data_IF_178607285466
#
_entry.id   IF_178607285466
#
_cell.length_a   1.000
_cell.length_b   1.000
_cell.length_c   1.000
_cell.angle_alpha   90.00
_cell.angle_beta   90.00
_cell.angle_gamma   90.00
#
_symmetry.space_group_name_H-M   'P 1'
#
loop_
_entity.id
_entity.type
_entity.pdbx_description
1 polymer ?
#
# COMPACT_ATOMS: atom_id res chain seq x y z
N UNK A 1 -19.47 -45.40 9.25
CA UNK A 1 -19.03 -43.80 8.38
C UNK A 1 -18.88 -43.66 9.68
N UNK A 2 -17.35 -42.86 9.52
CA UNK A 2 -17.00 -42.27 10.78
C UNK A 2 -16.68 -40.56 10.17
N UNK A 3 -17.62 -39.12 10.40
CA UNK A 3 -17.36 -37.83 9.93
C UNK A 3 -16.23 -37.89 10.84
N UNK A 4 -15.41 -37.09 9.73
CA UNK A 4 -14.19 -36.13 10.20
C UNK A 4 -13.76 -35.10 9.50
N UNK A 5 -12.85 -34.45 9.95
CA UNK A 5 -12.46 -32.73 9.51
C UNK A 5 -12.18 -32.70 8.26
N UNK A 6 -12.56 -31.85 7.73
CA UNK A 6 -12.22 -31.72 6.39
C UNK A 6 -10.53 -31.46 6.13
N UNK A 7 -9.60 -31.98 5.32
CA UNK A 7 -8.27 -31.98 5.21
C UNK A 7 -8.15 -30.01 4.71
N UNK A 8 -7.17 -29.84 6.25
CA UNK A 8 -6.72 -28.48 5.98
C UNK A 8 -7.47 -27.25 6.48
N UNK A 9 -8.81 -27.91 7.78
CA UNK A 9 -9.71 -27.62 8.41
C UNK A 9 -9.44 -27.98 9.80
N UNK A 10 -9.34 -27.22 10.49
CA UNK A 10 -9.44 -27.83 12.44
C UNK A 10 -10.38 -26.78 13.11
N UNK A 11 -10.65 -27.78 13.98
CA UNK A 11 -11.39 -27.33 15.16
C UNK A 11 -10.74 -26.80 15.98
N UNK A 12 -11.45 -25.87 16.76
CA UNK A 12 -10.89 -25.17 18.17
C UNK A 12 -11.16 -25.51 18.89
N UNK A 13 -10.40 -26.40 19.66
CA UNK A 13 -11.02 -27.17 20.93
C UNK A 13 -10.44 -26.24 22.19
N UNK A 14 -11.77 -26.73 23.60
CA UNK A 14 -11.46 -25.53 24.89
C UNK A 14 -9.99 -25.40 25.55
N UNK A 15 -9.20 -26.13 25.29
CA UNK A 15 -7.78 -26.49 25.31
C UNK A 15 -6.73 -25.39 24.44
N UNK A 16 -7.09 -24.85 23.40
CA UNK A 16 -7.06 -23.84 22.44
C UNK A 16 -7.57 -22.76 22.56
N UNK A 17 -8.57 -22.41 22.99
CA UNK A 17 -9.98 -21.35 22.67
C UNK A 17 -9.52 -20.11 23.50
N UNK A 18 -8.78 -20.21 24.53
CA UNK A 18 -8.47 -19.20 25.66
C UNK A 18 -7.50 -18.56 25.17
N UNK A 19 -6.34 -19.20 23.86
CA UNK A 19 -5.41 -18.56 23.20
C UNK A 19 -6.10 -17.75 22.41
N UNK A 20 -6.82 -18.00 21.43
CA UNK A 20 -7.50 -17.20 20.71
C UNK A 20 -8.40 -16.29 20.79
N UNK A 21 -9.12 -16.30 22.27
CA UNK A 21 -9.80 -15.72 22.92
C UNK A 21 -9.02 -14.02 23.33
N UNK A 22 -7.76 -14.52 24.34
CA UNK A 22 -7.07 -13.73 24.68
C UNK A 22 -6.43 -12.87 23.38
N UNK A 23 -5.62 -13.50 22.56
CA UNK A 23 -5.31 -12.70 21.12
C UNK A 23 -6.02 -12.11 20.67
N UNK A 24 -7.58 -12.56 20.46
CA UNK A 24 -8.82 -11.38 19.90
C UNK A 24 -8.84 -10.22 20.79
N UNK A 25 -9.06 -10.75 22.20
CA UNK A 25 -9.44 -9.51 23.03
C UNK A 25 -8.28 -8.60 22.95
N UNK A 26 -6.95 -8.79 22.91
CA UNK A 26 -5.65 -7.99 23.40
C UNK A 26 -5.80 -6.94 21.02
N UNK A 27 -6.14 -7.00 20.64
CA UNK A 27 -6.29 -7.18 19.30
C UNK A 27 -7.40 -5.99 19.20
N UNK A 28 -8.61 -6.19 19.87
CA UNK A 28 -10.01 -5.39 20.22
C UNK A 28 -9.30 -4.35 21.05
N UNK A 29 -8.57 -4.69 21.91
CA UNK A 29 -8.41 -3.49 22.68
C UNK A 29 -7.44 -2.44 22.37
N UNK A 30 -6.41 -2.93 21.72
CA UNK A 30 -5.25 -1.91 20.88
C UNK A 30 -5.66 -1.19 19.50
N UNK A 31 -6.73 -2.27 18.89
CA UNK A 31 -6.98 -1.36 17.45
C UNK A 31 -8.18 0.03 17.99
N UNK A 32 -8.86 -0.28 19.24
CA UNK A 32 -9.96 0.41 19.77
C UNK A 32 -9.56 2.07 20.47
N UNK A 33 -8.15 1.65 20.54
CA UNK A 33 -7.09 2.50 20.96
C UNK A 33 -6.56 3.63 20.38
N UNK A 34 -6.19 3.23 19.04
CA UNK A 34 -6.27 3.70 17.71
C UNK A 34 -7.21 4.06 16.75
N UNK A 35 -8.64 4.23 17.23
CA UNK A 35 -9.56 5.00 16.71
C UNK A 35 -10.16 3.63 15.73
N UNK A 36 -10.03 2.48 15.84
CA UNK A 36 -10.13 1.63 14.60
C UNK A 36 -11.95 1.07 14.85
N UNK A 37 -12.44 0.47 14.22
CA UNK A 37 -13.99 0.58 14.73
C UNK A 37 -14.25 -0.90 14.00
N UNK A 38 -14.79 -2.00 14.58
CA UNK A 38 -15.15 -3.18 14.11
C UNK A 38 -16.33 -3.90 13.21
N UNK A 39 -16.07 -3.52 12.11
CA UNK A 39 -16.83 -4.54 10.80
C UNK A 39 -16.93 -5.79 10.66
N UNK A 40 -17.97 -6.41 10.66
CA UNK A 40 -18.29 -7.75 10.01
C UNK A 40 -18.86 -8.06 8.53
N UNK A 41 -18.34 -7.95 7.22
CA UNK A 41 -18.65 -8.10 6.65
C UNK A 41 -18.90 -9.62 6.06
N UNK A 42 -19.85 -10.36 5.52
CA UNK A 42 -20.49 -11.82 5.18
C UNK A 42 -19.10 -12.48 4.56
N UNK A 43 -18.91 -13.93 5.33
CA UNK A 43 -18.12 -14.96 4.80
C UNK A 43 -18.32 -15.29 3.73
N UNK A 44 -19.29 -15.32 2.56
CA UNK A 44 -19.65 -15.32 1.74
C UNK A 44 -20.16 -14.42 0.79
N UNK A 45 -19.76 -13.98 -0.16
CA UNK A 45 -19.53 -12.43 -1.66
C UNK A 45 -19.99 -13.23 -3.20
N UNK A 46 -20.29 -12.06 -3.92
CA UNK A 46 -20.42 -12.67 -4.98
C UNK A 46 -18.55 -12.58 -5.44
N UNK A 47 -18.43 -13.66 -6.41
CA UNK A 47 -16.87 -14.10 -7.26
C UNK A 47 -16.45 -12.85 -7.30
N UNK A 48 -17.39 -11.66 -8.14
CA UNK A 48 -17.03 -11.16 -9.26
C UNK A 48 -15.75 -9.73 -8.05
N UNK A 49 -16.70 -9.91 -6.87
CA UNK A 49 -15.89 -9.06 -5.98
C UNK A 49 -14.28 -9.46 -5.95
N UNK A 50 -14.02 -10.35 -5.35
CA UNK A 50 -12.85 -11.16 -5.45
C UNK A 50 -11.84 -11.15 -6.38
N UNK A 51 -12.68 -11.57 -8.28
CA UNK A 51 -11.82 -11.37 -9.48
C UNK A 51 -11.27 -10.18 -9.50
N UNK A 52 -12.18 -9.45 -9.22
CA UNK A 52 -11.90 -7.70 -9.16
C UNK A 52 -10.70 -7.26 -8.57
N UNK A 53 -11.30 -7.27 -7.36
CA UNK A 53 -9.95 -6.67 -5.99
C UNK A 53 -9.23 -7.18 -6.12
N UNK A 54 -8.79 -8.97 -6.14
CA UNK A 54 -7.42 -9.35 -6.29
C UNK A 54 -6.75 -9.52 -7.56
N UNK A 55 -7.48 -9.60 -8.29
CA UNK A 55 -6.63 -9.66 -9.72
C UNK A 55 -6.67 -11.10 -9.95
N UNK A 56 -7.30 -10.92 -11.93
CA UNK A 56 -7.56 -12.51 -12.51
C UNK A 56 -6.31 -13.39 -12.37
N UNK A 57 -5.13 -12.66 -12.22
CA UNK A 57 -3.49 -13.58 -12.56
C UNK A 57 -3.38 -13.72 -11.34
N UNK A 58 -3.91 -13.76 -9.91
CA UNK A 58 -3.37 -14.46 -9.20
C UNK A 58 -3.76 -15.87 -8.53
N UNK A 59 -2.72 -16.37 -7.86
CA UNK A 59 -2.90 -17.96 -7.78
C UNK A 59 -4.32 -18.29 -6.64
N UNK A 60 -4.39 -17.23 -5.65
CA UNK A 60 -5.60 -17.35 -5.23
C UNK A 60 -7.01 -17.09 -6.41
N UNK A 61 -6.82 -16.11 -7.20
CA UNK A 61 -8.10 -16.00 -7.80
C UNK A 61 -8.42 -17.33 -8.84
N UNK A 62 -7.15 -17.32 -9.47
CA UNK A 62 -7.45 -18.26 -10.78
C UNK A 62 -6.80 -19.83 -9.98
N UNK A 63 -6.96 -19.99 -8.65
CA UNK A 63 -6.47 -21.41 -8.65
C UNK A 63 -7.16 -21.63 -6.76
N UNK A 64 -7.24 -20.86 -6.22
CA UNK A 64 -7.60 -21.14 -4.84
C UNK A 64 -8.87 -20.71 -4.05
N UNK A 65 -9.64 -20.39 -4.33
CA UNK A 65 -11.24 -19.86 -4.33
C UNK A 65 -12.05 -20.94 -4.20
N UNK A 66 -12.79 -21.16 -3.11
CA UNK A 66 -13.69 -21.78 -2.82
C UNK A 66 -15.12 -21.33 -3.49
N UNK A 67 -15.32 -21.60 -4.42
CA UNK A 67 -16.55 -21.27 -5.30
C UNK A 67 -17.77 -21.92 -5.85
N UNK A 68 -19.08 -21.72 -5.26
CA UNK A 68 -20.09 -22.10 -5.38
C UNK A 68 -21.04 -21.55 -6.55
N UNK A 69 -21.69 -22.20 -6.70
CA UNK A 69 -22.78 -21.46 -7.85
C UNK A 69 -24.41 -21.60 -6.86
N UNK A 70 -24.82 -20.53 -7.12
CA UNK A 70 -26.35 -20.58 -6.52
C UNK A 70 -27.25 -20.73 -7.38
N UNK A 71 -28.68 -20.80 -6.68
CA UNK A 71 -29.73 -21.66 -7.64
C UNK A 71 -29.93 -20.85 -9.24
N UNK A 72 -29.52 -19.78 -9.50
CA UNK A 72 -29.32 -19.24 -10.55
C UNK A 72 -27.91 -19.26 -11.64
N UNK A 73 -27.13 -20.29 -11.33
CA UNK A 73 -26.09 -20.23 -11.52
C UNK A 73 -24.84 -18.68 -11.69
N UNK A 74 -25.26 -18.34 -10.57
CA UNK A 74 -24.38 -17.26 -10.18
C UNK A 74 -23.01 -17.49 -9.31
N UNK A 75 -21.94 -16.82 -9.24
CA UNK A 75 -20.64 -17.47 -8.81
C UNK A 75 -20.74 -16.80 -7.40
N UNK A 76 -20.50 -17.74 -6.10
CA UNK A 76 -20.68 -16.99 -4.89
C UNK A 76 -19.17 -17.94 -4.02
N UNK A 77 -18.51 -17.16 -3.66
CA UNK A 77 -17.11 -17.19 -3.15
C UNK A 77 -16.71 -17.38 -1.59
N UNK A 78 -16.73 -17.95 -0.76
CA UNK A 78 -15.96 -17.90 0.48
C UNK A 78 -14.68 -17.27 0.42
N UNK A 79 -14.62 -16.39 1.19
CA UNK A 79 -13.96 -15.08 1.08
C UNK A 79 -12.37 -15.56 1.34
N UNK A 80 -11.48 -15.27 0.36
CA UNK A 80 -10.19 -15.39 0.57
C UNK A 80 -9.20 -14.39 1.08
N UNK A 81 -9.81 -13.60 1.59
CA UNK A 81 -9.44 -12.09 2.57
C UNK A 81 -10.50 -11.10 2.55
N UNK A 82 -10.55 -9.95 3.74
CA UNK A 82 -10.94 -9.35 4.04
C UNK A 82 -11.48 -8.02 3.69
N UNK A 83 -10.33 -7.45 2.68
CA UNK A 83 -10.02 -6.27 2.53
C UNK A 83 -11.07 -5.55 1.31
N UNK A 84 -11.18 -6.93 0.44
CA UNK A 84 -12.28 -6.24 -0.80
C UNK A 84 -13.49 -6.39 -0.25
N UNK A 85 -13.66 -7.36 1.20
CA UNK A 85 -15.39 -7.24 1.65
C UNK A 85 -15.38 -6.20 2.38
N UNK A 86 -14.53 -5.23 2.52
CA UNK A 86 -14.67 -4.35 3.82
C UNK A 86 -15.02 -3.23 2.44
N UNK A 87 -13.93 -3.28 1.72
CA UNK A 87 -14.38 -1.63 0.99
C UNK A 87 -15.54 -2.21 0.42
N UNK A 88 -16.64 -2.99 -0.14
CA UNK A 88 -17.54 -3.80 -0.88
C UNK A 88 -18.43 -2.95 0.03
N UNK A 89 -17.93 -3.19 1.80
CA UNK A 89 -19.15 -2.41 2.81
C UNK A 89 -19.11 -1.14 2.71
N UNK A 90 -17.86 -0.38 2.60
CA UNK A 90 -17.61 1.13 2.50
C UNK A 90 -17.82 1.73 1.54
N UNK A 91 -17.82 1.46 0.58
CA UNK A 91 -18.76 1.92 -0.71
C UNK A 91 -20.38 2.00 -0.58
N UNK A 92 -20.76 0.46 -0.89
CA UNK A 92 -22.33 0.01 -0.50
C UNK A 92 -22.89 1.24 0.53
N UNK A 93 -22.44 0.96 1.77
CA UNK A 93 -23.22 2.08 2.99
C UNK A 93 -22.28 3.36 3.33
N UNK A 94 -21.67 3.73 2.01
CA UNK A 94 -21.43 5.20 1.45
C UNK A 94 -20.32 5.82 2.96
N UNK A 95 -19.49 5.25 3.53
CA UNK A 95 -19.63 5.16 4.67
C UNK A 95 -18.28 6.96 4.97
N UNK A 96 -17.85 7.05 3.47
CA UNK A 96 -17.16 7.99 3.30
C UNK A 96 -18.11 9.34 3.60
N UNK A 97 -19.31 9.12 3.31
CA UNK A 97 -20.11 10.29 3.89
C UNK A 97 -20.06 11.32 5.14
N UNK A 98 -20.07 9.68 6.12
CA UNK A 98 -19.99 9.84 7.55
C UNK A 98 -19.35 10.04 8.44
N UNK A 99 -17.77 10.24 8.04
CA UNK A 99 -16.53 10.23 8.36
C UNK A 99 -15.41 10.17 6.99
N UNK A 100 -14.78 11.46 6.88
CA UNK A 100 -14.08 11.02 5.53
C UNK A 100 -12.45 10.53 5.67
N UNK A 101 -12.43 9.79 7.70
CA UNK A 101 -11.10 9.17 7.42
C UNK A 101 -12.16 8.13 8.18
N UNK A 102 -11.97 6.82 7.97
CA UNK A 102 -12.24 5.84 8.68
C UNK A 102 -11.49 4.93 8.55
N UNK A 103 -11.49 3.98 9.65
CA UNK A 103 -10.49 3.14 10.50
C UNK A 103 -11.63 2.33 11.11
N UNK A 104 -11.01 0.56 10.13
CA UNK A 104 -12.03 -0.17 10.47
C UNK A 104 -11.08 -1.46 10.61
N UNK A 105 -12.05 -2.41 11.01
CA UNK A 105 -11.13 -3.72 11.20
C UNK A 105 -12.24 -4.56 11.42
N UNK A 106 -11.72 -6.23 11.44
CA UNK A 106 -12.67 -7.12 11.50
C UNK A 106 -11.16 -8.18 11.61
N UNK A 107 -11.99 -9.39 12.22
CA UNK A 107 -11.57 -10.33 12.93
C UNK A 107 -12.38 -12.02 12.34
N UNK A 108 -11.75 -12.86 11.93
CA UNK A 108 -12.68 -13.79 11.32
C UNK A 108 -12.29 -15.05 10.30
N UNK A 109 -12.68 -16.10 10.07
CA UNK A 109 -12.40 -16.67 9.33
C UNK A 109 -11.98 -16.27 7.60
N UNK A 110 -11.24 -17.03 6.63
CA UNK A 110 -10.86 -17.08 5.53
C UNK A 110 -10.60 -18.00 5.06
N UNK A 111 -10.80 -18.48 3.34
CA UNK A 111 -10.83 -19.84 3.01
C UNK A 111 -9.91 -19.83 1.59
N UNK A 112 -9.17 -20.83 1.73
CA UNK A 112 -8.38 -20.64 0.36
C UNK A 112 -8.00 -22.30 -0.10
N UNK A 113 -8.18 -22.72 -1.04
CA UNK A 113 -7.54 -23.97 -1.50
C UNK A 113 -6.44 -24.13 -1.82
N UNK A 114 -5.73 -23.86 -1.20
CA UNK A 114 -4.45 -23.86 -0.91
C UNK A 114 -3.67 -25.79 -0.67
N UNK A 115 -2.79 -25.73 -0.71
CA UNK A 115 -2.09 -27.04 -0.45
C UNK A 115 -1.40 -27.25 1.01
N UNK A 116 -2.30 -27.61 2.15
CA UNK A 116 -1.90 -27.88 3.45
C UNK A 116 -0.68 -28.25 3.87
N UNK A 117 0.21 -27.24 4.27
CA UNK A 117 1.71 -27.65 4.75
C UNK A 117 1.59 -26.52 6.09
N UNK A 118 2.92 -27.12 7.15
CA UNK A 118 2.78 -25.93 8.00
C UNK A 118 2.64 -24.65 7.81
N UNK A 119 1.66 -23.98 9.16
CA UNK A 119 1.04 -23.08 8.51
C UNK A 119 0.31 -22.62 7.61
N UNK A 120 0.03 -23.33 6.80
CA UNK A 120 -1.32 -23.10 5.58
C UNK A 120 -2.36 -23.92 5.84
N UNK A 121 -3.48 -23.45 6.12
CA UNK A 121 -4.32 -24.02 6.09
C UNK A 121 -5.45 -23.73 4.89
N UNK A 122 -6.70 -23.91 5.07
CA UNK A 122 -7.76 -23.95 3.95
C UNK A 122 -8.51 -23.42 4.94
N UNK A 123 -8.94 -23.52 5.82
CA UNK A 123 -9.72 -22.27 6.74
C UNK A 123 -8.47 -21.99 7.47
N UNK A 124 -8.44 -20.57 7.61
CA UNK A 124 -7.33 -19.82 8.28
C UNK A 124 -8.64 -18.51 8.92
N UNK A 125 -7.59 -18.13 10.15
CA UNK A 125 -8.16 -16.46 10.78
C UNK A 125 -7.41 -15.55 10.25
N UNK A 126 -7.80 -14.36 9.98
CA UNK A 126 -7.17 -12.87 9.87
C UNK A 126 -7.65 -11.94 11.05
N UNK A 127 -6.99 -10.88 11.64
CA UNK A 127 -7.36 -9.84 11.82
C UNK A 127 -6.72 -8.60 10.73
N UNK A 128 -7.40 -8.09 10.37
CA UNK A 128 -7.42 -7.30 9.25
C UNK A 128 -7.59 -5.93 9.66
N UNK A 129 -6.96 -4.54 8.96
CA UNK A 129 -7.10 -3.27 9.54
C UNK A 129 -7.29 -2.19 8.64
N UNK A 130 -8.13 -1.54 8.13
CA UNK A 130 -8.14 -0.83 6.86
C UNK A 130 -8.56 0.80 6.97
N UNK A 131 -7.52 1.64 6.73
CA UNK A 131 -7.77 3.20 6.68
C UNK A 131 -8.13 3.65 5.50
N UNK A 132 -9.04 4.10 5.23
CA UNK A 132 -10.00 4.87 3.94
C UNK A 132 -9.83 5.73 4.14
N UNK A 133 -9.47 6.86 3.47
CA UNK A 133 -9.42 9.14 2.93
C UNK A 133 -8.42 9.24 3.46
N UNK A 134 -7.20 9.25 3.47
CA UNK A 134 -6.28 9.32 3.54
C UNK A 134 -5.04 8.79 3.03
N UNK A 135 -4.95 9.62 1.92
CA UNK A 135 -3.88 9.00 0.55
C UNK A 135 -2.21 9.35 1.16
N UNK A 136 -1.86 9.97 2.33
CA UNK A 136 -1.06 10.42 2.73
C UNK A 136 -0.20 9.03 3.62
N UNK A 137 0.90 8.94 3.72
CA UNK A 137 2.22 8.30 4.41
C UNK A 137 2.18 8.04 5.88
N UNK A 138 1.41 9.12 6.44
CA UNK A 138 1.39 9.17 7.62
C UNK A 138 -0.26 8.11 8.13
N UNK A 139 -1.32 7.82 7.77
CA UNK A 139 -2.15 6.75 7.96
C UNK A 139 -1.60 5.22 7.44
N UNK A 140 -0.07 5.03 6.72
CA UNK A 140 0.50 3.68 6.45
C UNK A 140 1.67 3.70 8.33
N UNK A 141 2.07 4.98 8.26
CA UNK A 141 2.57 4.80 9.60
C UNK A 141 2.21 4.20 10.82
N UNK A 142 0.71 5.03 10.92
CA UNK A 142 -0.21 4.92 11.93
C UNK A 142 -0.48 3.00 11.54
N UNK A 143 -1.00 2.55 11.16
CA UNK A 143 -1.02 1.19 10.75
C UNK A 143 -0.09 0.23 11.40
N UNK A 144 1.32 0.79 10.47
CA UNK A 144 2.50 0.00 10.96
C UNK A 144 2.58 0.20 12.60
N UNK A 145 2.19 0.99 13.41
CA UNK A 145 2.76 1.21 14.40
C UNK A 145 1.62 0.25 15.66
N UNK A 146 0.64 0.72 14.85
CA UNK A 146 -0.69 -0.27 15.52
C UNK A 146 -0.30 -1.63 15.64
N UNK A 147 0.17 -2.57 14.52
CA UNK A 147 0.22 -3.49 14.28
C UNK A 147 1.56 -4.37 14.63
N UNK A 148 2.79 -3.20 14.92
CA UNK A 148 4.06 -3.60 16.03
C UNK A 148 3.90 -3.74 17.42
N UNK A 149 3.01 -2.52 17.72
CA UNK A 149 2.66 -2.57 19.06
C UNK A 149 1.55 -3.37 19.29
N UNK A 150 0.64 -3.75 18.59
CA UNK A 150 -0.09 -5.43 19.05
C UNK A 150 0.72 -6.26 19.16
N UNK A 151 1.93 -6.79 18.16
CA UNK A 151 2.65 -8.27 18.37
C UNK A 151 2.98 -8.08 19.80
N UNK A 152 4.22 -6.51 20.03
CA UNK A 152 4.62 -6.92 20.86
C UNK A 152 3.66 -6.84 22.27
N UNK A 153 2.61 -6.62 22.20
CA UNK A 153 2.02 -6.18 23.69
C UNK A 153 1.37 -8.27 24.07
N UNK A 154 1.07 -8.75 23.29
CA UNK A 154 0.67 -10.31 22.72
C UNK A 154 1.99 -10.90 23.39
N UNK A 155 3.27 -9.96 23.27
CA UNK A 155 4.61 -10.76 23.80
C UNK A 155 5.43 -11.35 22.93
N UNK A 156 5.17 -10.82 21.31
CA UNK A 156 6.49 -11.37 20.83
C UNK A 156 7.42 -10.29 20.67
N UNK A 157 8.87 -10.92 21.19
CA UNK A 157 9.76 -10.22 20.74
C UNK A 157 10.75 -10.58 19.67
N UNK A 158 12.31 -9.39 19.30
CA UNK A 158 12.73 -10.12 17.97
C UNK A 158 12.37 -10.09 16.78
N UNK A 159 11.07 -8.80 16.82
CA UNK A 159 10.41 -8.23 14.99
C UNK A 159 10.75 -8.02 14.29
N UNK A 160 11.53 -8.08 13.10
CA UNK A 160 11.71 -7.41 12.28
C UNK A 160 10.81 -6.51 11.09
N UNK A 161 10.86 -5.51 11.15
CA UNK A 161 9.93 -4.75 10.40
C UNK A 161 10.79 -4.46 8.62
N UNK A 162 9.99 -4.99 7.86
CA UNK A 162 10.69 -4.91 6.71
C UNK A 162 9.40 -4.37 5.63
N UNK A 163 10.25 -2.84 5.42
CA UNK A 163 9.23 -1.85 4.69
C UNK A 163 9.82 -1.38 3.10
N UNK A 164 8.53 -1.68 2.17
CA UNK A 164 8.64 -1.59 0.51
C UNK A 164 8.05 -0.70 -0.09
N UNK A 165 8.38 0.10 -1.40
CA UNK A 165 7.05 0.31 -1.99
C UNK A 165 6.61 0.28 -3.49
N UNK A 166 5.69 -0.25 -4.07
CA UNK A 166 5.31 -0.19 -5.16
C UNK A 166 5.67 0.83 -6.17
N UNK A 167 5.99 1.52 -5.66
CA UNK A 167 5.35 3.51 -6.26
C UNK A 167 3.65 3.94 -6.95
N UNK A 168 3.88 4.81 -7.51
CA UNK A 168 2.89 4.82 -8.37
C UNK A 168 2.84 4.22 -9.18
N UNK A 169 1.60 4.56 -10.06
CA UNK A 169 1.51 3.23 -11.59
C UNK A 169 2.18 4.32 -12.84
N UNK A 170 3.16 5.28 -12.62
CA UNK A 170 3.91 5.30 -13.76
C UNK A 170 5.40 5.16 -13.27
N UNK A 171 5.59 4.63 -12.26
CA UNK A 171 7.09 4.05 -11.28
C UNK A 171 6.76 2.69 -11.95
N UNK A 172 5.51 2.38 -11.86
CA UNK A 172 5.70 0.91 -12.09
C UNK A 172 5.31 0.72 -13.11
N UNK A 173 4.82 1.34 -14.02
CA UNK A 173 4.91 1.02 -15.82
C UNK A 173 6.25 1.23 -16.05
N UNK A 174 7.09 1.87 -15.85
CA UNK A 174 8.95 2.35 -16.19
C UNK A 174 9.37 1.38 -15.87
N UNK A 175 9.14 0.70 -14.35
CA UNK A 175 9.45 -0.43 -13.71
C UNK A 175 9.38 -1.54 -14.85
N UNK A 176 8.58 -1.99 -14.39
CA UNK A 176 7.80 -3.13 -15.37
C UNK A 176 8.68 -3.45 -16.83
N UNK A 177 8.60 -2.33 -17.56
CA UNK A 177 9.22 -2.39 -18.61
C UNK A 177 10.77 -2.82 -18.96
N UNK A 178 11.27 -2.27 -18.04
CA UNK A 178 12.58 -2.71 -17.86
C UNK A 178 13.10 -4.18 -17.20
N UNK A 179 12.11 -4.66 -16.05
CA UNK A 179 12.32 -5.61 -15.74
C UNK A 179 11.83 -6.83 -16.41
N UNK A 180 10.83 -6.40 -17.45
CA UNK A 180 10.42 -6.97 -18.49
C UNK A 180 11.62 -7.05 -19.85
N UNK A 181 12.22 -6.17 -20.01
CA UNK A 181 13.42 -5.97 -20.96
C UNK A 181 14.48 -7.02 -20.27
N UNK A 182 14.78 -7.01 -18.90
CA UNK A 182 15.87 -7.55 -18.13
C UNK A 182 15.89 -9.51 -18.56
N UNK A 183 14.72 -9.26 -17.54
CA UNK A 183 13.77 -10.91 -17.90
C UNK A 183 13.68 -11.42 -19.38
N UNK A 184 13.64 -10.76 -20.48
CA UNK A 184 13.58 -11.67 -21.65
C UNK A 184 15.00 -11.79 -21.86
N UNK A 185 16.16 -11.38 -21.39
CA UNK A 185 17.33 -11.30 -22.00
C UNK A 185 17.75 -12.74 -21.36
N UNK A 186 17.03 -13.08 -20.61
CA UNK A 186 17.46 -14.55 -19.38
C UNK A 186 16.65 -15.59 -19.40
N UNK A 187 15.60 -15.17 -20.52
CA UNK A 187 14.19 -16.11 -20.07
C UNK A 187 15.19 -17.54 -20.55
N UNK A 188 15.77 -18.22 -20.76
CA UNK A 188 16.59 -19.40 -20.82
C UNK A 188 16.99 -19.90 -19.39
N UNK A 189 17.43 -19.06 -19.03
CA UNK A 189 17.74 -19.54 -17.39
C UNK A 189 16.93 -19.78 -16.37
N UNK A 190 15.38 -19.19 -17.08
CA UNK A 190 14.46 -18.99 -15.86
C UNK A 190 13.42 -20.26 -15.98
N UNK A 191 13.25 -20.68 -14.75
CA UNK A 191 12.06 -21.65 -14.65
C UNK A 191 10.91 -21.60 -15.14
N UNK A 192 10.43 -22.52 -16.15
CA UNK A 192 9.10 -22.82 -16.88
C UNK A 192 7.86 -21.83 -16.32
N UNK A 193 7.71 -21.48 -15.15
CA UNK A 193 7.11 -20.69 -14.60
C UNK A 193 7.41 -18.92 -14.01
N UNK A 194 8.64 -19.38 -14.23
CA UNK A 194 9.11 -17.56 -14.04
C UNK A 194 9.33 -16.87 -15.06
N UNK A 195 9.39 -17.85 -16.56
CA UNK A 195 9.23 -17.79 -17.66
C UNK A 195 7.49 -16.92 -18.43
N UNK A 196 6.61 -17.83 -18.03
CA UNK A 196 5.00 -17.20 -17.89
C UNK A 196 4.91 -16.32 -17.44
N UNK A 197 5.54 -15.99 -15.91
CA UNK A 197 5.17 -14.86 -15.06
C UNK A 197 6.41 -13.72 -15.90
N UNK A 198 7.19 -13.83 -16.12
CA UNK A 198 8.09 -12.40 -16.94
C UNK A 198 7.07 -11.85 -18.08
N UNK A 199 6.05 -12.78 -18.67
CA UNK A 199 5.39 -11.84 -19.58
C UNK A 199 4.17 -11.56 -18.73
N UNK A 200 3.29 -12.08 -18.07
CA UNK A 200 2.12 -11.63 -17.38
C UNK A 200 1.70 -10.83 -16.66
N UNK A 201 2.93 -11.36 -15.12
CA UNK A 201 3.02 -10.31 -14.52
C UNK A 201 4.65 -10.16 -13.43
N UNK A 202 5.30 -9.72 -14.54
CA UNK A 202 6.98 -9.90 -14.25
C UNK A 202 7.14 -9.60 -12.85
N UNK A 203 6.30 -8.75 -12.18
CA UNK A 203 6.88 -8.78 -10.57
C UNK A 203 6.83 -10.02 -9.67
N UNK A 204 6.04 -11.06 -9.95
CA UNK A 204 6.03 -12.50 -8.95
C UNK A 204 6.99 -13.30 -9.81
N UNK A 205 8.09 -12.90 -9.97
CA UNK A 205 9.26 -13.94 -9.92
C UNK A 205 10.51 -13.58 -9.15
N UNK A 206 10.02 -12.25 -8.12
CA UNK A 206 10.82 -11.95 -6.92
C UNK A 206 10.46 -13.21 -6.01
N UNK A 207 8.74 -13.50 -6.17
CA UNK A 207 8.75 -14.66 -5.42
C UNK A 207 9.05 -16.37 -5.92
N UNK A 208 9.74 -16.32 -6.59
CA UNK A 208 10.57 -17.53 -7.03
C UNK A 208 11.11 -18.41 -6.14
N UNK A 209 11.41 -19.23 -5.46
CA UNK A 209 12.29 -20.66 -4.81
C UNK A 209 13.19 -21.23 -5.31
N UNK A 210 13.19 -21.23 -6.72
CA UNK A 210 14.19 -21.89 -7.46
C UNK A 210 15.63 -21.35 -7.73
N UNK A 211 16.62 -21.71 -7.01
CA UNK A 211 18.03 -21.27 -6.46
C UNK A 211 18.37 -20.23 -8.13
N UNK A 212 18.88 -20.88 -8.95
CA UNK A 212 18.83 -20.62 -10.18
C UNK A 212 17.92 -18.87 -10.97
N UNK A 213 16.98 -18.81 -10.67
CA UNK A 213 16.26 -18.26 -10.60
C UNK A 213 16.45 -17.23 -9.61
N UNK A 214 16.47 -17.11 -7.89
CA UNK A 214 16.92 -16.14 -7.36
C UNK A 214 18.36 -15.81 -7.41
N UNK A 215 19.46 -16.35 -8.04
CA UNK A 215 20.18 -16.00 -8.57
C UNK A 215 20.62 -14.74 -9.35
N UNK A 216 19.43 -15.24 -10.76
CA UNK A 216 19.08 -14.16 -11.46
C UNK A 216 18.02 -13.09 -11.12
N UNK A 217 17.05 -13.29 -10.07
CA UNK A 217 16.74 -11.83 -9.88
C UNK A 217 17.24 -10.84 -8.85
N UNK A 218 18.39 -11.80 -7.92
CA UNK A 218 18.93 -10.73 -7.05
C UNK A 218 19.61 -9.44 -8.12
N UNK A 219 20.22 -9.72 -9.43
CA UNK A 219 20.40 -8.77 -10.11
C UNK A 219 19.68 -8.02 -11.10
N UNK A 220 18.30 -8.04 -10.73
CA UNK A 220 17.32 -7.30 -11.45
C UNK A 220 17.39 -6.21 -10.91
N UNK A 221 16.68 -5.01 -11.67
CA UNK A 221 16.47 -3.63 -11.35
C UNK A 221 15.61 -3.60 -9.80
N UNK A 222 15.65 -2.56 -9.22
CA UNK A 222 14.98 -2.18 -7.93
C UNK A 222 13.81 -1.38 -8.34
N UNK A 223 12.72 -1.81 -7.99
CA UNK A 223 11.41 -0.72 -7.79
C UNK A 223 11.79 0.27 -7.08
N UNK A 224 12.90 0.83 -6.45
CA UNK A 224 13.23 1.93 -5.19
C UNK A 224 13.74 2.52 -6.47
N UNK A 225 14.40 2.50 -7.31
CA UNK A 225 15.12 3.18 -8.39
C UNK A 225 14.72 4.10 -9.40
N UNK A 226 13.43 3.86 -9.16
CA UNK A 226 12.07 3.86 -10.21
C UNK A 226 10.72 4.89 -9.49
N UNK A 227 11.11 4.65 -8.18
CA UNK A 227 10.00 5.58 -7.05
C UNK A 227 10.09 7.24 -7.64
N UNK A 228 9.08 7.84 -8.07
CA UNK A 228 9.00 9.10 -7.71
C UNK A 228 9.73 9.70 -6.78
N UNK A 229 10.71 10.40 -6.65
CA UNK A 229 11.18 11.26 -5.52
C UNK A 229 9.64 12.12 -5.57
N UNK A 230 9.33 12.57 -4.12
CA UNK A 230 8.59 13.58 -3.92
C UNK A 230 9.61 14.57 -3.47
N UNK A 231 10.71 14.89 -4.79
CA UNK A 231 11.70 15.95 -4.68
C UNK A 231 11.40 17.10 -4.08
N UNK A 232 9.97 17.34 -4.11
CA UNK A 232 9.80 18.94 -2.84
C UNK A 232 9.92 18.40 -1.55
N UNK A 233 9.74 17.22 -1.27
CA UNK A 233 9.63 16.96 0.38
C UNK A 233 11.64 16.69 0.77
N UNK A 234 12.04 16.30 -0.23
CA UNK A 234 13.70 16.28 0.25
C UNK A 234 14.04 17.91 0.25
N UNK A 235 13.92 18.84 -0.73
CA UNK A 235 14.08 20.29 -0.89
C UNK A 235 13.53 20.83 -0.10
N UNK A 236 12.47 20.62 0.48
CA UNK A 236 11.86 21.37 1.87
C UNK A 236 12.70 21.30 2.89
N UNK A 237 13.22 19.93 3.31
CA UNK A 237 14.17 19.37 4.79
C UNK A 237 15.55 20.25 4.41
N UNK A 238 16.39 19.88 3.04
CA UNK A 238 17.29 20.62 2.91
C UNK A 238 17.62 21.99 3.20
N UNK A 239 16.06 22.79 2.29
CA UNK A 239 15.94 24.25 2.44
C UNK A 239 15.83 24.48 4.37
N UNK A 240 15.09 23.75 5.05
CA UNK A 240 14.66 23.92 6.49
C UNK A 240 16.19 23.92 7.27
N UNK A 241 16.74 22.81 6.65
CA UNK A 241 18.52 22.89 7.33
C UNK A 241 19.25 23.66 7.35
N UNK A 242 18.95 25.00 6.52
CA UNK A 242 19.84 26.21 6.12
C UNK A 242 19.39 27.45 6.64
N UNK A 243 18.27 26.97 7.64
CA UNK A 243 17.52 28.18 8.29
C UNK A 243 16.69 28.58 7.77
N UNK A 244 16.07 28.39 6.15
CA UNK A 244 14.80 28.93 5.85
C UNK A 244 13.32 27.90 5.93
N UNK A 245 12.58 29.47 6.61
CA UNK A 245 11.08 28.63 7.12
C UNK A 245 10.61 28.16 5.74
N UNK A 246 10.16 27.34 5.25
CA UNK A 246 9.89 26.30 4.67
C UNK A 246 8.36 25.79 4.58
N UNK A 247 7.54 25.86 4.07
CA UNK A 247 6.53 24.66 4.66
C UNK A 247 5.65 24.47 3.02
N UNK A 248 5.16 23.02 3.04
CA UNK A 248 4.69 22.29 1.79
C UNK A 248 3.22 21.58 2.14
N UNK A 249 2.57 21.39 0.96
CA UNK A 249 1.25 20.75 1.20
C UNK A 249 1.35 19.44 0.91
N UNK A 250 1.08 18.66 2.39
CA UNK A 250 1.36 17.11 2.52
C UNK A 250 0.07 16.27 1.96
N UNK A 251 -1.13 17.02 1.41
CA UNK A 251 -2.89 16.35 0.87
C UNK A 251 -2.78 16.96 -0.78
N UNK A 252 -3.26 16.20 -1.53
CA UNK A 252 -3.41 16.00 -3.14
C UNK A 252 -4.38 17.13 -3.17
N UNK A 253 -4.21 18.57 -2.77
CA UNK A 253 -5.05 19.60 -2.96
C UNK A 253 -5.07 20.30 -4.23
N UNK A 254 -6.12 20.73 -5.41
CA UNK A 254 -5.83 21.19 -6.76
C UNK A 254 -4.95 22.86 -6.25
N UNK A 255 -4.19 23.32 -6.81
CA UNK A 255 -3.41 24.76 -7.10
C UNK A 255 -4.07 25.84 -6.31
N UNK A 256 -5.60 26.00 -6.51
CA UNK A 256 -6.10 27.19 -6.26
C UNK A 256 -6.28 27.28 -4.78
N UNK A 257 -6.34 25.98 -3.80
CA UNK A 257 -6.31 25.42 -2.45
C UNK A 257 -5.23 25.21 -1.88
N UNK A 258 -3.97 25.20 -2.62
CA UNK A 258 -2.62 25.27 -2.73
C UNK A 258 -2.12 26.77 -2.55
N UNK A 259 -2.44 27.33 -3.07
CA UNK A 259 -2.47 29.10 -3.38
C UNK A 259 -2.81 30.01 -2.23
N UNK A 260 -4.25 29.49 -1.73
CA UNK A 260 -4.89 30.23 -0.83
C UNK A 260 -4.61 29.51 0.60
N UNK A 261 -3.58 29.06 0.85
CA UNK A 261 -2.95 28.29 2.18
C UNK A 261 -2.16 28.78 2.43
N UNK A 262 -1.09 28.68 1.40
CA UNK A 262 0.07 29.58 0.81
C UNK A 262 -0.02 31.23 1.09
N UNK A 263 -1.23 32.01 1.09
CA UNK A 263 -1.78 33.12 1.45
C UNK A 263 -1.67 33.22 2.58
N UNK A 264 -2.49 32.33 3.55
CA UNK A 264 -3.13 32.44 4.92
C UNK A 264 -1.85 32.00 5.61
N UNK A 265 -0.79 31.81 5.01
CA UNK A 265 0.61 31.06 6.10
C UNK A 265 1.45 32.86 5.80
N UNK A 266 1.39 33.61 4.91
CA UNK A 266 1.84 34.88 4.46
C UNK A 266 3.56 34.43 3.93
N UNK A 267 3.35 33.31 2.99
CA UNK A 267 4.46 32.99 2.01
C UNK A 267 4.98 33.73 1.22
N UNK A 268 6.43 34.50 1.23
CA UNK A 268 6.88 35.62 0.89
C UNK A 268 6.85 35.06 -1.23
N UNK A 269 7.37 33.55 -1.37
CA UNK A 269 7.54 33.50 -2.41
C UNK A 269 6.72 32.01 -2.02
N UNK A 270 6.28 31.45 -3.28
CA UNK A 270 5.90 30.40 -3.55
C UNK A 270 6.38 29.31 -4.58
N UNK A 271 7.48 28.22 -4.49
CA UNK A 271 7.67 27.79 -5.34
C UNK A 271 6.48 26.43 -6.20
N UNK A 272 6.42 26.37 -7.09
CA UNK A 272 5.13 25.40 -7.85
C UNK A 272 5.86 24.04 -8.52
N UNK A 273 5.70 23.14 -8.44
CA UNK A 273 6.51 22.20 -8.88
C UNK A 273 5.09 20.69 -9.49
N UNK A 274 4.94 20.84 -10.72
CA UNK A 274 3.87 19.92 -10.89
C UNK A 274 4.94 19.05 -11.84
N UNK A 275 4.03 17.80 -12.58
CA UNK A 275 4.88 16.90 -13.38
C UNK A 275 5.37 18.00 -14.87
N UNK A 276 4.96 18.72 -15.25
CA UNK A 276 5.73 19.36 -16.27
C UNK A 276 6.42 20.16 -15.89
N UNK A 277 6.66 21.12 -15.13
CA UNK A 277 8.04 21.23 -14.33
C UNK A 277 9.14 20.41 -13.71
N UNK A 278 8.82 19.40 -13.25
CA UNK A 278 9.73 18.17 -12.87
C UNK A 278 10.03 17.32 -14.40
N UNK A 279 9.67 17.30 -15.00
CA UNK A 279 9.90 17.14 -16.69
C UNK A 279 10.93 17.92 -17.49
N UNK A 280 10.50 19.19 -17.50
CA UNK A 280 11.39 20.20 -18.32
C UNK A 280 12.26 20.46 -17.21
N UNK A 281 12.71 20.19 -15.89
CA UNK A 281 13.80 20.36 -15.34
C UNK A 281 13.55 21.76 -14.28
N UNK A 282 12.71 22.34 -14.73
CA UNK A 282 12.35 24.37 -14.75
C UNK A 282 11.20 23.87 -13.61
N UNK A 283 10.57 24.57 -12.60
CA UNK A 283 9.76 25.11 -11.90
C UNK A 283 9.56 26.55 -12.08
N UNK A 284 8.14 26.84 -11.60
CA UNK A 284 7.89 28.62 -11.21
C UNK A 284 7.71 28.92 -9.83
N UNK A 285 8.86 29.49 -9.56
CA UNK A 285 9.08 30.71 -8.56
C UNK A 285 7.98 31.79 -8.66
N UNK A 286 6.90 31.70 -7.85
CA UNK A 286 6.22 32.60 -7.67
C UNK A 286 6.17 33.58 -6.33
N UNK A 287 6.80 35.08 -6.67
CA UNK A 287 6.63 35.90 -6.11
C UNK A 287 5.18 36.35 -5.54
N UNK A 288 5.01 36.43 -4.41
CA UNK A 288 3.33 36.47 -3.79
C UNK A 288 3.33 38.19 -3.42
N UNK A 289 4.18 39.15 -3.31
CA UNK A 289 4.24 40.32 -3.04
C UNK A 289 4.29 40.93 -4.68
N UNK A 290 4.95 41.25 -5.40
CA UNK A 290 5.02 41.36 -6.29
C UNK A 290 4.11 40.83 -7.59
N UNK A 291 3.84 39.53 -6.90
CA UNK A 291 2.48 39.04 -8.21
C UNK A 291 3.24 38.26 -9.58
N UNK A 292 5.23 38.43 -9.55
CA UNK A 292 5.51 37.93 -10.52
C UNK A 292 5.91 36.28 -10.35
N UNK A 293 6.30 35.87 -11.59
CA UNK A 293 6.46 34.57 -11.60
C UNK A 293 7.82 34.15 -12.50
N UNK A 294 8.98 33.72 -12.06
CA UNK A 294 9.93 33.39 -12.77
C UNK A 294 10.22 31.82 -12.96
N UNK A 295 10.86 31.42 -13.78
CA UNK A 295 11.20 30.29 -14.03
C UNK A 295 12.91 29.95 -13.15
N UNK A 296 12.82 28.78 -12.32
CA UNK A 296 14.39 28.41 -11.76
C UNK A 296 14.21 27.51 -12.00
N UNK A 297 15.55 26.87 -12.42
CA UNK A 297 15.79 25.48 -12.35
C UNK A 297 15.79 24.59 -11.18
N UNK A 298 15.40 23.46 -11.31
CA UNK A 298 15.22 22.65 -10.26
C UNK A 298 17.06 22.00 -9.97
N UNK A 299 17.65 21.97 -10.86
CA UNK A 299 19.18 21.24 -10.32
C UNK A 299 19.67 22.64 -9.55
N UNK A 300 20.09 21.88 -8.61
CA UNK A 300 20.78 22.48 -7.31
C UNK A 300 19.75 23.49 -6.82
N UNK A 301 18.04 23.25 -6.58
CA UNK A 301 17.28 24.49 -6.44
C UNK A 301 17.43 24.75 -5.09
N UNK A 302 18.12 23.78 -4.06
CA UNK A 302 18.06 24.51 -2.71
C UNK A 302 19.31 25.81 -2.80
N UNK A 303 20.32 25.96 -3.14
CA UNK A 303 21.12 26.96 -3.73
C UNK A 303 20.48 27.86 -4.67
N UNK A 304 19.89 28.15 -5.17
CA UNK A 304 19.47 28.70 -6.47
C UNK A 304 18.03 29.27 -5.39
N UNK A 305 17.54 28.94 -4.38
CA UNK A 305 16.67 29.92 -3.73
C UNK A 305 17.57 30.23 -2.38
N UNK A 306 18.51 30.05 -2.21
CA UNK A 306 19.13 30.77 -1.12
C UNK A 306 19.56 31.79 -1.57
N UNK A 307 19.93 31.38 -2.60
CA UNK A 307 20.50 32.87 -3.58
C UNK A 307 19.66 34.09 -3.32
N UNK A 308 18.44 33.76 -4.34
CA UNK A 308 17.34 34.73 -4.49
C UNK A 308 16.96 34.82 -3.00
N UNK A 309 16.44 34.25 -1.96
CA UNK A 309 16.23 34.59 -1.10
C UNK A 309 16.70 35.22 -0.33
N UNK A 310 17.79 36.10 -0.19
CA UNK A 310 19.26 36.90 0.13
C UNK A 310 19.24 37.88 -0.40
N UNK A 311 19.11 38.19 -1.86
CA UNK A 311 18.90 39.36 -2.73
C UNK A 311 17.64 40.21 -2.36
N UNK A 312 16.31 39.23 -2.02
CA UNK A 312 15.83 40.00 -1.43
C UNK A 312 15.27 40.71 0.71
N UNK A 313 16.25 40.46 0.86
CA UNK A 313 16.79 40.83 2.33
C UNK A 313 17.96 42.20 2.64
N UNK A 314 18.13 42.90 1.09
CA UNK A 314 19.10 43.98 1.16
C UNK A 314 17.97 45.49 1.29
#
# INVERSE_FOLDING_TARGET
MEFTTIKGFKDILPEDVETWQRLESEARRVFHSFGFKEIRPPLLERTELFSRGIGQETDIVSKEMYTLKDSKGRGLTLRPEATASVVRAYVQHRLYLKNPIQKLFTIGPMFRHERPQKGRFRQFHQINAEIFGDPGSRSDADIIIMAMFFLETIGLSGLGLHINSLGCDKCRARFKKELKDYLGQKTHTLCTDCQRRAEINPLRVFDCKVEGCKEVVSSAPSILDYICEKKAFNWVNDLRRTGIWVETEYSSKGLKAQMKRAGRLGARKVLIVGEDELASGKGILRDMGKKVQEEVELQNIVNNLKGILKESTG
#
